data_IF_888725981480
#
_entry.id   IF_888725981480
#
_cell.length_a   1.000
_cell.length_b   1.000
_cell.length_c   1.000
_cell.angle_alpha   90.00
_cell.angle_beta   90.00
_cell.angle_gamma   90.00
#
_symmetry.space_group_name_H-M   'P 1'
#
loop_
_entity.id
_entity.type
_entity.pdbx_description
1 polymer ?
#
# COMPACT_ATOMS: atom_id res chain seq x y z
N UNK A 1 -45.16 -85.32 -20.55
CA UNK A 1 -46.36 -83.71 -21.27
C UNK A 1 -46.21 -82.93 -20.33
N UNK A 2 -45.61 -81.62 -20.53
CA UNK A 2 -45.94 -80.15 -20.10
C UNK A 2 -45.19 -79.95 -18.45
N UNK A 3 -44.53 -79.09 -18.70
CA UNK A 3 -44.53 -77.71 -18.16
C UNK A 3 -44.03 -77.80 -16.29
N UNK A 4 -42.61 -77.33 -16.35
CA UNK A 4 -42.95 -75.20 -15.77
C UNK A 4 -41.50 -74.72 -15.73
N UNK A 5 -41.30 -73.75 -15.55
CA UNK A 5 -40.21 -73.39 -15.77
C UNK A 5 -40.06 -72.01 -13.99
N UNK A 6 -38.83 -72.04 -13.83
CA UNK A 6 -38.39 -70.40 -13.55
C UNK A 6 -36.64 -70.42 -13.02
N UNK A 7 -36.20 -69.84 -13.43
CA UNK A 7 -35.49 -68.86 -13.64
C UNK A 7 -34.28 -68.74 -12.32
N UNK A 8 -32.84 -69.17 -13.21
CA UNK A 8 -31.96 -68.43 -12.89
C UNK A 8 -31.59 -66.80 -12.14
N UNK A 9 -30.01 -67.66 -11.36
CA UNK A 9 -29.00 -66.50 -11.35
C UNK A 9 -27.98 -67.06 -10.52
N UNK A 10 -26.64 -67.01 -10.97
CA UNK A 10 -25.34 -66.84 -10.22
C UNK A 10 -24.65 -65.75 -10.08
N UNK A 11 -23.70 -65.84 -8.66
CA UNK A 11 -23.32 -64.75 -8.83
C UNK A 11 -21.25 -65.68 -7.70
N UNK A 12 -20.78 -65.92 -8.21
CA UNK A 12 -18.74 -66.71 -7.85
C UNK A 12 -18.38 -65.74 -7.41
N UNK A 13 -17.74 -65.65 -5.92
CA UNK A 13 -17.13 -64.49 -5.03
C UNK A 13 -15.39 -64.50 -5.75
N UNK A 14 -14.83 -63.88 -5.95
CA UNK A 14 -13.45 -63.57 -5.87
C UNK A 14 -12.35 -62.39 -5.48
N UNK A 15 -11.59 -62.67 -4.61
CA UNK A 15 -11.08 -61.74 -3.61
C UNK A 15 -10.26 -60.75 -4.05
N UNK A 16 -9.77 -59.89 -3.34
CA UNK A 16 -8.98 -58.99 -2.95
C UNK A 16 -8.73 -57.28 -3.94
N UNK A 17 -9.20 -56.21 -2.78
CA UNK A 17 -8.31 -55.55 -2.60
C UNK A 17 -8.68 -54.10 -1.56
N UNK A 18 -7.46 -54.41 -0.12
CA UNK A 18 -7.52 -53.22 0.59
C UNK A 18 -6.27 -52.69 0.96
N UNK A 19 -5.83 -52.22 0.16
CA UNK A 19 -4.86 -50.78 0.22
C UNK A 19 -4.84 -49.97 -0.38
N UNK A 20 -5.73 -48.87 -0.16
CA UNK A 20 -5.64 -47.62 -1.02
C UNK A 20 -5.98 -46.27 -0.62
N UNK A 21 -6.43 -45.98 1.08
CA UNK A 21 -7.70 -45.29 1.81
C UNK A 21 -6.99 -44.24 3.13
N UNK A 22 -5.10 -45.29 2.95
CA UNK A 22 -4.40 -44.64 4.49
C UNK A 22 -3.44 -43.80 4.00
N UNK A 23 -3.15 -42.98 2.77
CA UNK A 23 -2.38 -42.09 2.49
C UNK A 23 -2.96 -40.36 2.31
N UNK A 24 -4.08 -40.64 2.25
CA UNK A 24 -4.60 -39.14 1.78
C UNK A 24 -5.20 -38.34 3.03
N UNK A 25 -4.74 -39.32 3.83
CA UNK A 25 -5.80 -38.73 5.52
C UNK A 25 -5.16 -38.28 6.28
N UNK A 26 -3.38 -38.53 6.52
CA UNK A 26 -2.42 -37.86 6.67
C UNK A 26 -2.01 -36.53 6.42
N UNK A 27 -1.55 -35.79 5.39
CA UNK A 27 -1.72 -34.91 4.59
C UNK A 27 -2.62 -33.77 4.69
N UNK A 28 -3.94 -33.88 4.88
CA UNK A 28 -5.07 -33.26 5.17
C UNK A 28 -4.99 -33.01 6.81
N UNK A 29 -4.53 -33.41 7.48
CA UNK A 29 -4.92 -33.67 9.12
C UNK A 29 -3.49 -32.41 9.40
N UNK A 30 -2.11 -32.87 8.93
CA UNK A 30 -1.19 -31.91 9.15
C UNK A 30 -1.20 -30.52 8.50
N UNK A 31 -1.64 -30.33 7.56
CA UNK A 31 -2.09 -29.08 6.37
C UNK A 31 -3.34 -28.33 7.33
N UNK A 32 -3.94 -28.71 8.04
CA UNK A 32 -5.60 -28.69 8.70
C UNK A 32 -4.46 -27.93 10.24
N UNK A 33 -3.61 -28.61 11.17
CA UNK A 33 -2.65 -28.41 11.79
C UNK A 33 -2.32 -27.18 11.75
N UNK A 34 -1.01 -27.26 10.36
CA UNK A 34 -0.45 -25.72 10.30
C UNK A 34 -0.81 -24.24 9.82
N UNK A 35 -2.32 -24.91 8.97
CA UNK A 35 -3.21 -23.74 9.19
C UNK A 35 -3.43 -22.97 10.63
N UNK A 36 -3.86 -23.95 11.42
CA UNK A 36 -4.50 -23.27 12.62
C UNK A 36 -3.30 -22.67 13.48
N UNK A 37 -1.96 -23.22 13.10
CA UNK A 37 -0.84 -22.90 13.77
C UNK A 37 -0.24 -21.38 13.42
N UNK A 38 -0.34 -21.46 12.11
CA UNK A 38 -0.40 -19.97 11.35
C UNK A 38 -1.32 -18.98 11.86
N UNK A 39 -2.56 -19.09 11.82
CA UNK A 39 -3.68 -18.18 12.48
C UNK A 39 -3.50 -17.75 14.05
N UNK A 40 -3.16 -18.88 14.66
CA UNK A 40 -2.72 -18.58 16.22
C UNK A 40 -1.02 -17.31 16.29
N UNK A 41 -0.38 -17.85 15.20
CA UNK A 41 0.57 -17.22 15.44
C UNK A 41 0.92 -15.83 14.99
N UNK A 42 -0.20 -15.76 13.82
CA UNK A 42 -0.55 -14.21 13.32
C UNK A 42 -1.15 -13.68 14.14
N UNK A 43 -2.19 -13.94 15.16
CA UNK A 43 -3.38 -13.57 16.39
C UNK A 43 -2.10 -13.02 16.87
N UNK A 44 -1.47 -13.90 17.64
CA UNK A 44 -0.38 -13.36 18.59
C UNK A 44 0.32 -12.68 18.38
N UNK A 45 1.16 -12.31 17.06
CA UNK A 45 1.75 -11.66 16.32
C UNK A 45 1.12 -10.23 16.61
N UNK A 46 -0.51 -9.70 15.79
CA UNK A 46 -1.15 -8.96 16.24
C UNK A 46 -1.53 -8.24 17.76
N UNK A 47 -1.78 -9.16 18.69
CA UNK A 47 -1.64 -8.92 20.00
C UNK A 47 -0.11 -8.62 20.48
N UNK A 48 0.74 -9.07 20.66
CA UNK A 48 2.22 -8.41 20.73
C UNK A 48 1.87 -6.87 19.89
N UNK A 49 2.02 -6.73 19.05
CA UNK A 49 1.85 -5.69 18.03
C UNK A 49 1.12 -4.52 18.74
N UNK A 50 -0.21 -4.81 19.08
CA UNK A 50 -1.12 -4.10 19.79
C UNK A 50 -0.89 -3.83 21.39
N UNK A 51 0.30 -4.59 21.92
CA UNK A 51 0.44 -4.19 23.12
C UNK A 51 1.32 -3.37 23.26
N UNK A 52 2.44 -3.78 22.11
CA UNK A 52 3.43 -2.34 21.97
C UNK A 52 3.17 -1.31 21.84
N UNK A 53 1.66 -0.95 20.87
CA UNK A 53 1.29 0.33 20.74
C UNK A 53 0.35 1.40 21.90
N UNK A 54 0.26 0.29 22.35
CA UNK A 54 -0.54 1.19 23.78
C UNK A 54 0.61 1.42 24.88
N UNK A 55 1.42 0.84 25.07
CA UNK A 55 2.89 1.28 26.41
C UNK A 55 3.25 2.31 25.68
N UNK A 56 3.28 3.11 24.76
CA UNK A 56 4.08 4.10 23.77
C UNK A 56 3.55 5.45 24.24
N UNK A 57 1.74 5.08 24.13
CA UNK A 57 0.90 6.57 23.80
C UNK A 57 1.57 7.75 25.68
N UNK A 58 1.52 6.24 26.75
CA UNK A 58 1.18 6.81 27.97
C UNK A 58 2.55 7.31 28.44
N UNK A 59 3.82 6.88 28.10
CA UNK A 59 5.37 7.23 28.10
C UNK A 59 5.94 8.69 27.97
N UNK A 60 5.03 8.86 26.61
CA UNK A 60 5.27 10.30 26.10
C UNK A 60 4.51 11.62 26.75
N UNK A 61 3.54 11.39 27.06
CA UNK A 61 2.94 12.52 28.08
C UNK A 61 3.55 12.53 29.55
N UNK A 62 3.62 11.62 29.98
CA UNK A 62 4.39 11.25 31.16
C UNK A 62 6.05 12.27 31.30
N UNK A 63 6.58 11.87 30.25
CA UNK A 63 8.13 12.70 29.83
C UNK A 63 8.19 13.82 29.60
N UNK A 64 6.96 14.48 28.76
CA UNK A 64 7.12 15.90 28.44
C UNK A 64 6.78 16.75 29.69
N UNK A 65 5.87 16.14 30.89
CA UNK A 65 5.40 16.42 32.28
C UNK A 65 6.56 16.50 33.12
N UNK A 66 7.10 15.50 32.79
CA UNK A 66 8.98 15.29 33.69
C UNK A 66 9.47 16.29 33.55
N UNK A 67 9.83 16.60 32.04
CA UNK A 67 10.78 17.35 31.77
C UNK A 67 10.40 19.31 31.94
N UNK A 68 8.74 19.29 32.08
CA UNK A 68 8.57 20.41 32.93
C UNK A 68 8.76 20.67 33.62
N UNK A 69 8.25 19.38 34.88
CA UNK A 69 8.30 20.17 36.23
C UNK A 69 9.79 19.94 36.59
N UNK A 70 10.67 19.36 35.96
CA UNK A 70 12.14 19.24 36.22
C UNK A 70 12.73 20.51 35.84
N UNK A 71 11.90 21.64 34.58
CA UNK A 71 12.40 22.66 34.37
C UNK A 71 12.08 23.37 35.29
N UNK A 72 10.77 23.87 35.50
CA UNK A 72 10.75 24.24 36.37
C UNK A 72 10.60 24.51 38.12
N UNK A 73 11.00 23.45 38.48
CA UNK A 73 11.64 23.33 39.79
C UNK A 73 12.92 23.84 39.70
N UNK A 74 13.97 23.52 38.78
CA UNK A 74 15.20 24.30 38.46
C UNK A 74 14.99 25.63 38.62
N UNK A 75 13.96 26.12 37.73
CA UNK A 75 14.52 27.53 37.48
C UNK A 75 14.01 28.61 39.22
N UNK A 76 13.21 27.64 39.32
CA UNK A 76 12.86 28.38 41.06
C UNK A 76 14.25 28.12 42.03
N UNK A 77 14.50 26.95 41.96
CA UNK A 77 15.66 26.70 42.51
C UNK A 77 17.01 27.79 42.14
N UNK A 78 16.83 28.56 41.05
CA UNK A 78 17.80 29.63 40.95
C UNK A 78 17.61 30.83 41.54
N UNK A 79 16.44 30.70 41.79
CA UNK A 79 16.20 32.53 42.74
C UNK A 79 16.51 32.06 44.01
N UNK A 80 16.47 30.59 44.65
CA UNK A 80 16.47 30.28 46.02
C UNK A 80 17.83 30.46 46.73
N UNK A 81 19.34 30.03 45.22
CA UNK A 81 20.49 29.41 45.32
C UNK A 81 21.11 30.54 44.66
N UNK A 82 21.81 31.79 45.34
CA UNK A 82 22.35 32.71 44.26
C UNK A 82 23.68 31.96 43.59
N UNK A 83 24.73 31.25 44.24
CA UNK A 83 26.32 30.17 44.12
C UNK A 83 25.98 29.50 43.28
N UNK A 84 24.81 28.68 42.90
CA UNK A 84 24.44 27.89 41.69
C UNK A 84 23.43 28.39 40.47
N UNK A 85 22.79 29.51 40.52
CA UNK A 85 22.25 29.94 39.85
C UNK A 85 22.03 29.79 38.36
N UNK A 86 23.55 30.40 37.81
CA UNK A 86 23.81 29.74 36.39
C UNK A 86 23.19 28.29 35.81
N UNK A 87 23.82 27.53 36.46
CA UNK A 87 23.25 25.88 36.31
C UNK A 87 21.76 25.80 36.49
N UNK A 88 21.72 26.37 37.51
CA UNK A 88 19.87 25.96 37.72
C UNK A 88 18.87 26.57 36.91
N UNK A 89 19.52 28.10 36.28
CA UNK A 89 18.38 28.66 34.98
C UNK A 89 18.78 27.83 33.97
N UNK A 90 20.17 27.41 33.53
CA UNK A 90 20.49 26.60 32.41
C UNK A 90 20.05 25.62 32.00
N UNK A 91 20.06 24.52 33.55
CA UNK A 91 18.84 23.23 33.60
C UNK A 91 17.41 23.64 33.43
N UNK A 92 16.85 24.47 34.25
CA UNK A 92 15.69 24.96 33.96
C UNK A 92 15.30 25.00 32.14
N UNK A 93 16.19 26.29 31.72
CA UNK A 93 16.13 26.28 30.14
C UNK A 93 15.87 25.04 29.34
N UNK A 94 16.98 24.14 29.46
CA UNK A 94 17.01 22.69 28.76
C UNK A 94 15.98 22.40 29.19
N UNK A 95 15.18 22.49 30.34
CA UNK A 95 14.07 21.28 30.85
C UNK A 95 12.67 21.48 30.04
N UNK A 96 12.68 23.10 30.14
CA UNK A 96 11.27 23.46 29.58
C UNK A 96 11.34 23.40 28.11
N UNK A 97 12.64 23.72 26.87
CA UNK A 97 12.58 23.55 26.02
C UNK A 97 12.62 22.26 25.47
N UNK A 98 13.37 21.16 26.55
CA UNK A 98 12.93 19.74 25.71
C UNK A 98 11.10 19.50 26.20
N UNK A 99 10.56 19.83 27.11
CA UNK A 99 9.21 19.59 27.04
C UNK A 99 8.23 20.34 26.21
N UNK A 100 8.48 21.33 25.69
CA UNK A 100 8.29 22.20 24.57
C UNK A 100 8.26 21.65 23.43
N UNK A 101 9.77 20.97 23.09
CA UNK A 101 10.17 20.06 21.57
C UNK A 101 8.90 19.02 21.81
N UNK A 102 9.19 17.86 22.98
CA UNK A 102 8.55 16.64 23.46
C UNK A 102 7.08 16.93 22.92
N UNK A 103 6.37 18.11 23.62
CA UNK A 103 4.95 18.20 23.25
C UNK A 103 4.65 18.69 22.11
N UNK A 104 5.40 19.44 21.53
CA UNK A 104 5.45 19.97 19.59
C UNK A 104 5.50 18.41 18.56
N UNK A 105 6.54 17.68 18.91
CA UNK A 105 6.91 16.76 18.31
C UNK A 105 5.82 15.19 18.73
N UNK A 106 5.15 15.56 19.70
CA UNK A 106 4.50 14.38 20.14
C UNK A 106 3.08 14.07 18.55
N UNK A 107 2.91 13.21 18.26
CA UNK A 107 2.14 12.94 16.97
C UNK A 107 0.82 13.04 17.83
N UNK A 108 -0.39 13.62 16.88
CA UNK A 108 -1.35 14.23 17.72
C UNK A 108 -2.82 12.41 17.58
N UNK A 109 -2.45 11.60 16.77
CA UNK A 109 -3.25 10.27 16.68
C UNK A 109 -2.02 9.36 16.27
N UNK A 110 -1.79 8.62 16.99
CA UNK A 110 -1.02 7.40 16.01
C UNK A 110 -2.29 6.36 15.29
N UNK A 111 -2.39 6.10 14.12
CA UNK A 111 -2.90 5.03 13.68
C UNK A 111 -1.89 3.94 13.22
N UNK A 112 -2.21 3.01 13.95
CA UNK A 112 -1.48 1.32 13.43
C UNK A 112 -1.43 1.22 11.90
N UNK A 113 -0.51 0.95 11.24
CA UNK A 113 -0.49 0.91 9.70
C UNK A 113 -1.37 -0.34 9.12
N UNK A 114 -2.39 -1.24 10.57
CA UNK A 114 -2.78 -2.53 10.08
C UNK A 114 -4.19 -1.70 9.91
N UNK A 115 -4.92 -1.12 10.90
CA UNK A 115 -5.75 -0.36 10.76
C UNK A 115 -6.17 0.57 9.27
N UNK A 116 -5.09 0.77 8.58
CA UNK A 116 -5.10 2.03 7.46
C UNK A 116 -5.10 0.75 6.51
N UNK A 117 -4.05 -0.11 6.81
CA UNK A 117 -4.03 -1.28 5.70
C UNK A 117 -6.05 -2.02 5.60
N UNK A 118 -6.27 -2.14 6.57
CA UNK A 118 -7.65 -3.15 6.76
C UNK A 118 -8.67 -2.13 6.03
N UNK A 119 -8.86 -0.81 6.68
CA UNK A 119 -9.74 0.09 5.84
C UNK A 119 -9.74 0.00 4.54
N UNK A 120 -8.09 0.61 3.99
CA UNK A 120 -7.89 0.18 2.69
C UNK A 120 -8.48 -0.92 1.70
N UNK A 121 -8.53 -1.95 2.14
CA UNK A 121 -8.51 -3.27 1.66
C UNK A 121 -9.87 -3.32 1.00
N UNK A 122 -10.78 -3.29 2.54
CA UNK A 122 -12.35 -3.39 2.66
C UNK A 122 -12.52 -2.55 1.28
N UNK A 123 -12.22 -1.17 1.20
CA UNK A 123 -12.76 -0.26 0.03
C UNK A 123 -12.39 -1.09 -0.88
N UNK A 124 -11.34 -1.42 -1.36
CA UNK A 124 -10.43 -1.51 -2.79
C UNK A 124 -11.34 -3.18 -3.21
N UNK A 125 -10.90 -3.99 -2.41
CA UNK A 125 -11.79 -5.22 -2.36
C UNK A 125 -13.60 -4.81 -3.14
N UNK A 126 -14.74 -4.08 -2.43
CA UNK A 126 -15.51 -3.75 -3.15
C UNK A 126 -14.97 -3.07 -4.61
N UNK A 127 -14.38 -2.06 -4.59
CA UNK A 127 -14.40 -1.72 -6.39
C UNK A 127 -14.04 -2.18 -7.19
N UNK A 128 -12.88 -3.37 -6.42
CA UNK A 128 -12.28 -4.54 -7.79
C UNK A 128 -13.85 -5.22 -7.64
N UNK A 129 -14.73 -5.53 -6.88
CA UNK A 129 -16.08 -6.27 -7.37
C UNK A 129 -16.39 -5.40 -8.12
N UNK A 130 -16.86 -4.35 -8.09
CA UNK A 130 -17.26 -3.10 -9.11
C UNK A 130 -17.16 -3.30 -10.21
N UNK A 131 -15.86 -3.03 -10.41
CA UNK A 131 -15.41 -3.29 -11.69
C UNK A 131 -15.13 -4.45 -12.62
N UNK A 132 -15.20 -5.55 -11.67
CA UNK A 132 -15.23 -7.37 -12.16
C UNK A 132 -16.89 -7.22 -13.11
N UNK A 133 -18.02 -6.67 -12.09
CA UNK A 133 -19.45 -7.04 -12.56
C UNK A 133 -19.50 -6.24 -13.61
N UNK A 134 -18.78 -4.99 -13.44
CA UNK A 134 -18.97 -3.79 -15.16
C UNK A 134 -18.00 -4.52 -16.08
N UNK A 135 -17.45 -5.61 -16.00
CA UNK A 135 -16.66 -6.27 -17.07
C UNK A 135 -15.40 -5.13 -17.24
N UNK A 136 -15.01 -4.43 -16.18
CA UNK A 136 -13.95 -3.35 -16.74
C UNK A 136 -12.36 -4.11 -16.93
N UNK A 137 -11.44 -3.31 -17.55
CA UNK A 137 -10.38 -4.16 -17.72
C UNK A 137 -9.16 -3.68 -16.58
N UNK A 138 -8.38 -4.78 -16.56
CA UNK A 138 -7.46 -4.68 -15.44
C UNK A 138 -6.34 -3.63 -15.39
N UNK A 139 -6.33 -2.83 -16.72
CA UNK A 139 -5.34 -1.72 -17.34
C UNK A 139 -5.78 -0.56 -16.51
N UNK A 140 -4.77 -0.43 -15.98
CA UNK A 140 -5.48 1.00 -15.01
C UNK A 140 -4.91 2.50 -15.62
N UNK A 141 -5.27 3.49 -16.17
CA UNK A 141 -4.36 4.62 -16.42
C UNK A 141 -4.84 5.94 -16.00
N UNK A 142 -3.27 6.46 -15.55
CA UNK A 142 -3.55 7.72 -14.49
C UNK A 142 -3.39 9.15 -15.29
N UNK A 143 -4.43 9.75 -15.35
CA UNK A 143 -4.72 11.11 -16.44
C UNK A 143 -4.77 12.16 -15.63
N UNK A 144 -3.66 12.75 -15.77
CA UNK A 144 -3.14 14.26 -15.41
C UNK A 144 -4.16 14.94 -15.65
N UNK A 145 -4.88 16.16 -14.41
CA UNK A 145 -5.42 17.24 -14.57
C UNK A 145 -5.28 18.49 -13.46
N UNK A 146 -5.87 19.13 -14.16
CA UNK A 146 -5.69 20.70 -13.29
C UNK A 146 -5.35 20.52 -11.64
N UNK A 147 -7.01 20.43 -11.50
CA UNK A 147 -7.02 20.56 -10.10
C UNK A 147 -6.74 19.40 -9.12
N UNK A 148 -6.75 17.51 -9.88
CA UNK A 148 -5.67 16.93 -9.09
C UNK A 148 -4.49 16.71 -9.60
N UNK A 149 -3.73 16.29 -9.43
CA UNK A 149 -2.95 15.59 -9.95
C UNK A 149 -2.63 14.56 -11.12
N UNK A 150 -3.51 13.91 -10.32
CA UNK A 150 -3.87 12.66 -11.94
C UNK A 150 -5.27 11.93 -11.12
N UNK A 151 -5.95 11.41 -11.84
CA UNK A 151 -7.01 10.83 -11.89
C UNK A 151 -6.76 9.40 -12.65
N UNK A 152 -7.57 8.23 -11.81
CA UNK A 152 -7.52 6.57 -12.36
C UNK A 152 -8.61 6.40 -13.68
N UNK A 153 -8.67 6.43 -14.39
CA UNK A 153 -9.17 5.85 -15.15
C UNK A 153 -9.17 4.19 -15.60
N UNK A 154 -10.35 3.45 -15.56
CA UNK A 154 -10.68 2.21 -15.93
C UNK A 154 -11.21 1.82 -16.96
N UNK A 155 -10.83 1.50 -18.17
CA UNK A 155 -11.49 1.31 -19.39
C UNK A 155 -12.14 -0.08 -19.69
N UNK A 156 -13.95 -0.18 -20.24
CA UNK A 156 -14.10 -1.16 -20.37
C UNK A 156 -13.59 -1.98 -21.53
N UNK A 157 -13.11 -1.25 -22.37
CA UNK A 157 -12.76 -1.64 -23.87
C UNK A 157 -11.08 -1.90 -24.31
N UNK A 158 -10.73 -2.72 -24.61
CA UNK A 158 -9.52 -2.63 -25.04
C UNK A 158 -8.80 -1.87 -25.78
N UNK A 159 -9.64 -1.23 -27.01
CA UNK A 159 -9.39 0.05 -27.40
C UNK A 159 -9.99 1.03 -26.95
N UNK A 160 -9.56 2.30 -26.15
CA UNK A 160 -10.62 3.26 -25.54
C UNK A 160 -9.43 4.59 -25.98
N UNK A 161 -10.85 5.70 -25.68
CA UNK A 161 -9.89 7.00 -26.34
C UNK A 161 -10.47 7.57 -24.53
N UNK A 162 -9.62 8.23 -23.66
CA UNK A 162 -9.62 8.99 -22.75
C UNK A 162 -10.89 9.75 -23.07
N UNK A 163 -11.96 10.14 -21.95
CA UNK A 163 -12.49 11.03 -22.08
C UNK A 163 -12.27 12.35 -21.67
N UNK A 164 -13.41 13.55 -22.75
CA UNK A 164 -13.17 14.95 -22.60
C UNK A 164 -13.76 15.36 -21.54
N UNK A 165 -14.77 14.54 -20.99
CA UNK A 165 -15.98 15.13 -20.34
C UNK A 165 -15.53 14.00 -18.58
N UNK A 166 -14.84 14.79 -17.93
CA UNK A 166 -14.00 14.27 -16.63
C UNK A 166 -14.75 14.45 -14.92
N UNK A 167 -16.18 15.33 -15.22
CA UNK A 167 -17.18 15.65 -14.28
C UNK A 167 -17.72 14.92 -12.97
N UNK A 168 -17.46 13.25 -13.43
CA UNK A 168 -18.47 12.24 -12.85
C UNK A 168 -17.30 10.48 -12.97
N UNK A 169 -17.77 10.01 -11.89
CA UNK A 169 -16.67 8.74 -11.68
C UNK A 169 -17.15 7.42 -12.63
N UNK A 170 -18.21 8.00 -13.54
CA UNK A 170 -18.94 6.71 -14.54
C UNK A 170 -18.43 7.78 -15.72
N UNK A 171 -18.04 6.93 -16.79
CA UNK A 171 -18.15 7.27 -18.30
C UNK A 171 -18.73 6.40 -19.02
N UNK A 172 -19.88 6.77 -19.82
CA UNK A 172 -20.95 6.02 -20.39
C UNK A 172 -20.70 6.01 -22.17
N UNK A 173 -19.77 7.41 -22.71
CA UNK A 173 -19.55 7.08 -24.02
C UNK A 173 -18.87 5.69 -24.59
N UNK A 174 -19.23 5.58 -25.65
CA UNK A 174 -19.06 4.44 -26.48
C UNK A 174 -17.45 3.85 -26.26
N UNK A 175 -17.00 5.25 -26.76
CA UNK A 175 -15.16 4.95 -26.94
C UNK A 175 -14.34 4.94 -25.52
N UNK A 176 -15.17 5.79 -24.72
CA UNK A 176 -14.34 6.21 -23.36
C UNK A 176 -14.97 5.07 -21.92
N UNK A 177 -15.69 4.38 -22.14
CA UNK A 177 -16.74 3.53 -21.56
C UNK A 177 -16.16 3.18 -20.44
N UNK A 178 -16.18 3.28 -19.27
CA UNK A 178 -15.34 3.21 -17.45
C UNK A 178 -16.05 4.22 -16.55
N UNK A 179 -14.57 3.86 -15.66
CA UNK A 179 -14.94 4.58 -14.37
C UNK A 179 -13.71 5.44 -14.25
N UNK A 180 -13.56 6.60 -14.10
CA UNK A 180 -13.00 7.76 -13.70
C UNK A 180 -12.98 8.53 -12.11
N UNK A 181 -11.84 7.60 -11.29
CA UNK A 181 -12.32 7.63 -9.87
C UNK A 181 -10.59 8.87 -9.38
N UNK A 182 -11.28 8.94 -8.33
CA UNK A 182 -10.14 9.44 -7.48
C UNK A 182 -8.77 8.73 -7.30
N UNK A 183 -7.70 8.72 -7.78
CA UNK A 183 -6.64 7.51 -7.43
C UNK A 183 -5.71 7.98 -5.80
N UNK A 184 -5.88 6.64 -5.41
CA UNK A 184 -5.50 6.70 -3.81
C UNK A 184 -3.71 7.45 -3.80
N UNK A 185 -3.04 7.68 -4.94
CA UNK A 185 -1.98 8.53 -4.76
C UNK A 185 -2.00 9.66 -4.84
N UNK A 186 -3.54 10.32 -5.28
CA UNK A 186 -3.57 11.89 -5.78
C UNK A 186 -2.77 12.88 -4.09
N UNK A 187 -3.45 11.86 -2.91
CA UNK A 187 -3.11 12.75 -1.95
C UNK A 187 -1.92 12.50 -1.27
N UNK A 188 -1.00 11.44 -1.68
CA UNK A 188 -0.13 10.95 -1.37
C UNK A 188 1.31 11.79 -1.67
N UNK A 189 0.77 12.09 -3.70
CA UNK A 189 1.46 12.69 -4.02
C UNK A 189 1.50 14.44 -4.26
N UNK A 190 0.27 15.12 -3.43
CA UNK A 190 -0.15 15.82 -3.05
C UNK A 190 1.11 16.51 -1.86
N UNK A 191 0.99 15.41 -0.62
CA UNK A 191 1.45 16.03 0.16
C UNK A 191 3.57 15.57 0.11
N UNK A 192 4.03 14.87 -1.05
CA UNK A 192 5.23 14.72 -1.41
C UNK A 192 5.73 16.56 -1.77
N UNK A 193 4.83 16.88 -2.95
CA UNK A 193 5.11 17.81 -3.74
C UNK A 193 5.43 18.95 -2.43
N UNK A 194 4.04 19.15 -1.31
CA UNK A 194 4.73 20.16 -0.30
C UNK A 194 5.55 20.04 0.54
N UNK A 195 6.56 18.77 0.54
CA UNK A 195 7.44 18.49 1.48
C UNK A 195 8.90 18.71 0.71
N UNK A 196 8.22 19.09 -0.94
CA UNK A 196 9.78 18.85 -1.92
C UNK A 196 10.29 20.13 -1.70
N UNK A 197 12.12 20.50 -1.21
CA UNK A 197 12.51 21.57 -1.79
C UNK A 197 12.56 21.70 -3.30
N UNK A 198 11.87 22.36 -3.74
CA UNK A 198 11.21 23.18 -5.01
C UNK A 198 10.69 22.14 -5.77
N UNK A 199 10.51 22.12 -6.89
CA UNK A 199 9.07 21.67 -7.75
C UNK A 199 9.43 20.45 -8.49
N UNK A 200 8.47 19.33 -9.03
CA UNK A 200 8.68 18.19 -9.01
C UNK A 200 9.28 18.25 -10.33
N UNK A 201 10.24 16.83 -10.73
CA UNK A 201 10.81 17.41 -12.50
C UNK A 201 10.16 16.93 -13.20
N UNK A 202 10.18 17.08 -14.35
CA UNK A 202 9.80 16.64 -15.78
C UNK A 202 10.50 15.83 -16.80
N UNK A 203 11.74 15.54 -15.91
CA UNK A 203 12.72 14.08 -16.89
C UNK A 203 12.50 12.64 -16.08
N UNK A 204 12.21 11.78 -16.70
CA UNK A 204 11.88 10.79 -16.42
C UNK A 204 12.73 9.89 -15.28
N UNK A 205 13.86 10.72 -15.54
CA UNK A 205 14.68 10.35 -14.48
C UNK A 205 14.76 10.88 -13.08
N UNK A 206 14.30 12.44 -13.26
CA UNK A 206 14.51 13.16 -12.13
C UNK A 206 13.34 12.81 -10.90
N UNK A 207 12.10 12.37 -11.95
CA UNK A 207 10.66 11.85 -11.48
C UNK A 207 10.73 10.57 -10.63
N UNK A 208 11.51 9.90 -11.08
CA UNK A 208 11.57 8.12 -10.34
C UNK A 208 12.59 8.69 -9.36
N UNK A 209 13.75 9.20 -9.45
CA UNK A 209 14.54 9.29 -8.24
C UNK A 209 13.45 9.83 -6.89
N UNK A 210 12.71 10.95 -7.67
CA UNK A 210 12.25 11.81 -6.46
C UNK A 210 11.08 11.16 -5.61
N UNK A 211 10.48 10.16 -6.76
CA UNK A 211 9.21 9.21 -5.97
C UNK A 211 9.84 8.43 -5.17
N UNK A 212 11.00 7.60 -5.85
CA UNK A 212 11.40 6.57 -4.63
C UNK A 212 11.79 6.96 -3.66
N UNK A 213 12.20 8.19 -3.74
CA UNK A 213 13.22 8.47 -2.41
C UNK A 213 11.77 9.54 -1.59
N UNK A 214 10.83 9.49 -1.97
CA UNK A 214 9.62 9.90 -1.55
C UNK A 214 8.52 8.80 -0.72
N UNK A 215 8.96 7.60 -1.50
CA UNK A 215 8.69 6.45 -1.26
C UNK A 215 8.72 6.04 -0.04
N UNK A 216 10.20 5.92 -0.12
CA UNK A 216 11.00 5.11 1.23
C UNK A 216 11.34 5.80 2.45
N UNK A 217 11.50 7.17 2.06
CA UNK A 217 12.38 7.64 3.28
C UNK A 217 10.96 8.85 3.91
N UNK A 218 10.04 9.59 3.09
CA UNK A 218 9.28 10.21 3.33
C UNK A 218 8.00 9.72 4.23
N UNK A 219 7.36 8.12 3.19
CA UNK A 219 6.46 7.83 3.61
C UNK A 219 6.26 6.20 4.51
N UNK A 220 7.67 6.02 4.75
CA UNK A 220 8.03 4.34 4.57
C UNK A 220 7.15 3.30 4.18
N UNK A 221 6.50 3.64 2.94
CA UNK A 221 5.15 2.74 2.28
C UNK A 221 6.32 1.15 1.82
N UNK A 222 7.65 1.21 1.59
CA UNK A 222 8.14 0.67 1.20
C UNK A 222 9.52 0.41 2.09
N UNK A 223 10.13 -0.86 1.97
CA UNK A 223 11.68 -0.81 2.85
C UNK A 223 12.72 -0.38 1.66
N UNK A 224 12.51 -0.62 0.21
CA UNK A 224 13.64 -0.47 -0.40
C UNK A 224 12.45 -0.22 -1.77
N UNK A 225 12.92 0.89 -2.62
CA UNK A 225 12.36 1.06 -4.45
C UNK A 225 13.60 1.46 -4.78
N UNK A 226 13.87 0.69 -6.81
CA UNK A 226 14.80 1.04 -7.05
C UNK A 226 14.26 1.21 -8.56
N UNK A 227 14.86 2.43 -9.32
CA UNK A 227 14.21 2.25 -10.48
C UNK A 227 15.12 2.18 -11.70
N UNK A 228 14.34 1.44 -12.54
CA UNK A 228 15.24 0.83 -13.99
C UNK A 228 14.38 2.25 -15.27
N UNK A 229 14.84 2.63 -16.21
CA UNK A 229 14.05 3.68 -16.96
C UNK A 229 14.43 3.36 -18.30
N UNK A 230 13.65 3.70 -19.11
CA UNK A 230 13.87 3.21 -20.71
C UNK A 230 12.38 4.21 -21.36
N UNK A 231 13.50 5.39 -21.08
CA UNK A 231 12.95 6.74 -22.13
C UNK A 231 12.48 6.32 -22.96
N UNK A 232 13.35 5.60 -24.25
CA UNK A 232 13.46 5.63 -25.42
C UNK A 232 11.57 4.96 -26.07
N UNK A 233 11.65 3.94 -25.00
CA UNK A 233 10.18 3.15 -25.21
C UNK A 233 9.22 3.47 -23.85
N UNK A 234 9.38 5.16 -23.41
CA UNK A 234 8.39 5.62 -22.49
C UNK A 234 7.94 4.79 -21.47
N UNK A 235 9.00 4.33 -20.83
CA UNK A 235 9.25 3.03 -19.64
C UNK A 235 10.08 3.22 -18.26
N UNK A 236 9.11 3.48 -17.25
CA UNK A 236 9.98 3.48 -16.08
C UNK A 236 9.15 1.78 -15.18
N UNK A 237 10.22 0.95 -14.84
CA UNK A 237 10.17 -0.32 -13.89
C UNK A 237 10.80 0.11 -12.60
N UNK A 238 9.83 -0.04 -11.25
CA UNK A 238 10.65 -0.14 -10.14
C UNK A 238 10.49 -1.31 -9.78
N UNK A 239 11.28 -1.53 -8.80
CA UNK A 239 11.32 -2.79 -8.14
C UNK A 239 11.33 -2.32 -6.72
N UNK A 240 10.35 -3.28 -5.91
CA UNK A 240 9.91 -2.94 -4.39
C UNK A 240 9.72 -4.01 -3.92
N UNK A 241 10.41 -3.49 -2.04
CA UNK A 241 10.74 -4.41 -1.42
C UNK A 241 10.02 -4.31 -0.47
N UNK A 242 9.23 -4.78 0.39
CA UNK A 242 9.09 -4.50 1.86
C UNK A 242 7.54 -3.77 2.08
N UNK A 243 6.51 -3.49 1.47
CA UNK A 243 5.21 -2.82 1.38
C UNK A 243 5.07 -2.80 2.65
N UNK A 244 4.46 -2.17 3.02
CA UNK A 244 3.40 -1.66 4.18
C UNK A 244 1.71 -2.19 4.04
N UNK A 245 1.85 -1.88 2.60
CA UNK A 245 0.46 -2.42 2.54
C UNK A 245 0.02 -3.20 1.99
N UNK A 246 0.61 -4.19 2.28
CA UNK A 246 0.54 -6.12 1.79
C UNK A 246 1.04 -5.86 0.16
N UNK A 247 -0.10 -6.63 -0.58
CA UNK A 247 0.42 -7.27 -2.07
C UNK A 247 -0.29 -6.00 -3.14
N UNK A 248 0.58 -5.29 -3.71
CA UNK A 248 0.65 -4.27 -4.77
C UNK A 248 -0.36 -4.62 -5.93
N UNK A 249 -0.82 -5.92 -6.18
CA UNK A 249 -1.67 -6.02 -7.22
C UNK A 249 -2.78 -5.95 -6.83
N UNK A 250 -3.55 -5.48 -5.55
CA UNK A 250 -4.56 -5.01 -5.32
C UNK A 250 -5.31 -3.41 -5.86
N UNK A 251 -6.73 -3.65 -5.99
CA UNK A 251 -6.87 -2.68 -6.81
C UNK A 251 -6.59 -0.98 -6.31
N UNK A 252 -5.78 -0.38 -7.25
CA UNK A 252 -5.14 1.43 -6.88
C UNK A 252 -4.60 1.46 -5.61
N UNK A 253 -3.37 0.33 -5.59
CA UNK A 253 -2.81 0.26 -4.45
C UNK A 253 -1.56 1.38 -3.95
N UNK A 254 -1.30 2.20 -2.71
CA UNK A 254 -0.92 3.28 -2.67
C UNK A 254 -0.04 3.39 -3.28
N UNK A 255 0.72 2.45 -3.28
CA UNK A 255 2.64 2.68 -3.31
C UNK A 255 2.51 2.49 -5.15
N UNK A 256 2.03 1.62 -5.95
CA UNK A 256 1.62 1.69 -7.54
C UNK A 256 0.99 3.01 -8.31
N UNK A 257 -0.49 3.40 -7.09
CA UNK A 257 -0.85 4.50 -7.66
C UNK A 257 -0.14 5.57 -7.23
N UNK A 258 0.47 6.29 -6.13
CA UNK A 258 1.69 7.08 -6.03
C UNK A 258 2.65 7.01 -7.52
N UNK A 259 3.31 6.11 -7.86
CA UNK A 259 4.69 6.35 -8.86
C UNK A 259 3.65 6.89 -10.15
N UNK A 260 2.67 6.06 -10.17
CA UNK A 260 1.95 6.19 -11.58
C UNK A 260 1.55 7.90 -11.58
N UNK A 261 0.83 8.44 -10.63
CA UNK A 261 0.27 9.56 -10.28
C UNK A 261 1.39 10.47 -10.38
N UNK A 262 2.82 9.96 -10.12
CA UNK A 262 3.54 10.91 -10.29
C UNK A 262 4.18 11.19 -11.18
N UNK A 263 4.20 9.70 -11.78
CA UNK A 263 4.69 10.26 -13.55
C UNK A 263 4.07 10.98 -14.36
N UNK A 264 2.45 10.57 -14.51
CA UNK A 264 1.49 11.09 -15.26
C UNK A 264 1.28 13.03 -14.92
N UNK A 265 1.74 13.45 -14.07
CA UNK A 265 1.55 14.56 -12.90
C UNK A 265 3.03 15.32 -13.79
N UNK A 266 4.18 14.83 -13.49
CA UNK A 266 5.36 15.23 -14.07
C UNK A 266 5.64 15.17 -15.47
N UNK A 267 5.11 14.33 -16.23
CA UNK A 267 4.93 14.38 -17.07
C UNK A 267 4.08 15.12 -18.07
N UNK A 268 3.31 15.04 -17.63
CA UNK A 268 1.75 16.02 -17.87
C UNK A 268 1.30 15.30 -19.05
N UNK A 269 1.38 13.45 -19.01
CA UNK A 269 0.92 12.98 -19.93
C UNK A 269 -0.01 11.17 -19.17
N UNK A 270 -0.91 10.93 -20.02
CA UNK A 270 -1.78 9.58 -19.22
C UNK A 270 -0.17 8.52 -19.29
N UNK A 271 -0.60 7.59 -17.82
CA UNK A 271 0.25 6.84 -17.69
C UNK A 271 -0.50 5.50 -17.81
N UNK A 272 -0.19 4.70 -18.35
CA UNK A 272 -0.80 2.81 -17.91
C UNK A 272 0.19 2.53 -16.79
N UNK A 273 -0.23 1.87 -15.97
CA UNK A 273 0.06 0.99 -14.76
C UNK A 273 0.35 -0.63 -15.46
N UNK A 274 1.34 -1.48 -14.72
CA UNK A 274 1.46 -2.75 -14.42
C UNK A 274 2.00 -3.26 -13.44
N UNK A 275 1.33 -4.08 -12.88
CA UNK A 275 2.16 -4.26 -11.76
C UNK A 275 2.13 -6.26 -11.53
N UNK A 276 3.70 -6.88 -11.43
CA UNK A 276 3.65 -7.70 -11.63
C UNK A 276 4.51 -8.29 -10.13
N UNK A 277 4.55 -9.33 -9.48
CA UNK A 277 5.16 -10.38 -8.73
C UNK A 277 6.57 -9.98 -9.45
N UNK A 278 7.48 -9.94 -8.17
CA UNK A 278 9.06 -9.76 -8.49
C UNK A 278 9.80 -10.67 -8.30
N UNK A 279 10.70 -11.08 -8.09
CA UNK A 279 12.02 -12.35 -8.29
C UNK A 279 12.85 -12.07 -6.45
N UNK A 280 13.86 -12.87 -6.72
CA UNK A 280 14.59 -13.33 -5.86
C UNK A 280 15.42 -11.76 -5.36
N UNK A 281 14.92 -10.48 -6.05
CA UNK A 281 15.86 -9.42 -5.36
C UNK A 281 14.91 -8.63 -5.36
N UNK A 282 13.66 -8.62 -5.58
CA UNK A 282 12.10 -7.75 -5.27
C UNK A 282 11.06 -8.39 -5.00
N UNK A 283 10.17 -7.86 -4.27
CA UNK A 283 8.78 -8.65 -3.95
C UNK A 283 7.92 -8.22 -5.38
N UNK A 284 7.96 -7.29 -6.20
CA UNK A 284 7.26 -6.55 -6.68
C UNK A 284 7.99 -5.55 -8.09
N UNK A 285 7.09 -5.52 -8.97
CA UNK A 285 7.68 -5.10 -9.77
C UNK A 285 6.55 -4.06 -10.42
N UNK A 286 6.70 -2.65 -10.20
CA UNK A 286 5.65 -1.71 -10.85
C UNK A 286 5.76 -0.84 -12.34
N UNK A 287 5.49 -1.20 -13.27
CA UNK A 287 5.99 -0.80 -14.68
C UNK A 287 4.68 0.51 -15.08
N UNK A 288 5.49 1.50 -14.55
CA UNK A 288 4.75 3.11 -15.52
C UNK A 288 5.45 3.06 -16.74
N UNK A 289 4.30 3.52 -17.81
CA UNK A 289 4.20 3.72 -19.28
C UNK A 289 3.65 4.69 -19.76
N UNK A 290 4.12 5.10 -20.69
CA UNK A 290 3.60 6.48 -21.29
C UNK A 290 4.08 6.44 -22.77
N UNK A 291 3.26 6.97 -23.61
CA UNK A 291 3.57 7.40 -24.48
C UNK A 291 4.97 8.85 -25.19
N UNK A 292 5.84 7.54 -25.94
CA UNK A 292 7.01 8.49 -25.90
C UNK A 292 6.82 9.88 -27.04
N UNK A 293 7.55 10.89 -27.41
CA UNK A 293 7.32 11.83 -28.23
C UNK A 293 7.74 11.36 -30.09
N UNK A 294 8.02 10.15 -29.97
CA UNK A 294 8.21 9.43 -31.04
C UNK A 294 7.41 8.70 -31.84
N UNK A 295 6.33 8.30 -31.01
CA UNK A 295 4.91 7.92 -31.59
C UNK A 295 4.26 8.73 -31.73
N UNK A 296 4.26 10.41 -31.70
CA UNK A 296 2.90 11.12 -31.30
C UNK A 296 3.07 11.86 -32.78
N UNK A 297 4.96 11.80 -33.45
CA UNK A 297 5.05 11.82 -35.12
C UNK A 297 4.51 11.37 -36.39
N UNK A 298 4.21 9.77 -35.59
CA UNK A 298 3.98 8.85 -36.75
C UNK A 298 2.32 8.24 -36.33
N UNK A 299 1.43 9.72 -35.67
CA UNK A 299 -0.20 9.40 -36.03
C UNK A 299 -0.60 10.37 -36.94
#
# INVERSE_FOLDING_TARGET
>A
MSSNDYETSDTHSTTTDTAESASESTDSTDQLELAAQVELLTEENHRLRQEFVQARQSRYRSTAVGLAAIGIVAALGGLLFPDTRDVLVALGATGLFGAVLTYYLMPSQFIAADVGERVYTAAMTNLASISDELGLRENRVYVPGETVPARLFVPQHAEYSIPDDRSGPIVVDDDSRGLFLEATGAELFREFERALTGEVGTEPAVIASQLTDGLVEQFELAQSADADIDVANGRATIAITGSAFGSLDRFDHPIPSFLAVGFAAGLDRPVTLEVAAGDDRADWLVTCRWSSETETEAA
#
